data_IF_253774512886
#
_entry.id   IF_253774512886
#
_cell.length_a   1.000
_cell.length_b   1.000
_cell.length_c   1.000
_cell.angle_alpha   90.00
_cell.angle_beta   90.00
_cell.angle_gamma   90.00
#
_symmetry.space_group_name_H-M   'P 1'
#
loop_
_entity.id
_entity.type
_entity.pdbx_description
1 polymer ?
#
# COMPACT_ATOMS: atom_id res chain seq x y z
N UNK A 1 -2.81 -8.06 5.51
CA UNK A 1 -1.59 -7.45 6.81
C UNK A 1 -0.57 -7.12 6.41
N UNK A 2 -0.20 -5.57 7.09
CA UNK A 2 0.31 -4.94 7.16
C UNK A 2 0.92 -4.25 8.32
N UNK A 3 2.66 -3.94 8.33
CA UNK A 3 3.20 -3.69 9.38
C UNK A 3 3.17 -2.65 9.48
N UNK A 4 3.97 -1.17 10.10
CA UNK A 4 4.28 -0.25 10.09
C UNK A 4 5.10 -0.06 11.32
N UNK A 5 6.72 0.60 11.40
CA UNK A 5 7.30 1.14 12.22
C UNK A 5 7.50 2.85 12.28
N UNK A 6 7.32 3.46 13.52
CA UNK A 6 7.48 4.82 13.26
C UNK A 6 8.55 5.51 13.81
N UNK A 7 8.90 6.12 14.07
CA UNK A 7 10.13 6.74 14.23
C UNK A 7 10.25 6.53 15.78
N UNK A 8 9.52 6.29 16.81
CA UNK A 8 9.84 5.90 18.24
C UNK A 8 10.11 4.87 18.24
N UNK A 9 10.58 3.82 16.95
CA UNK A 9 10.47 2.35 17.36
C UNK A 9 9.44 1.24 17.55
N UNK A 10 8.07 2.00 18.12
CA UNK A 10 6.88 1.38 18.17
C UNK A 10 6.18 0.98 16.74
N UNK A 11 5.47 -0.37 17.23
CA UNK A 11 5.10 -0.38 16.01
C UNK A 11 3.57 -0.94 15.49
N UNK A 12 2.62 -0.53 14.41
CA UNK A 12 1.23 -0.70 14.61
C UNK A 12 1.11 -2.15 13.34
N UNK A 13 0.43 -3.22 13.62
CA UNK A 13 -0.09 -4.25 13.27
C UNK A 13 -1.26 -4.23 12.72
N UNK A 14 -2.04 -4.10 11.30
CA UNK A 14 -3.05 -4.38 10.99
C UNK A 14 -3.42 -5.69 10.00
N UNK A 15 -3.91 -6.39 10.89
CA UNK A 15 -3.88 -8.04 10.29
C UNK A 15 -5.09 -8.00 9.40
N UNK A 16 -5.78 -7.64 9.03
CA UNK A 16 -6.75 -7.39 7.87
C UNK A 16 -6.44 -8.05 7.15
N UNK A 17 -6.56 -8.87 6.47
CA UNK A 17 -7.10 -10.18 5.33
C UNK A 17 -7.46 -8.99 3.93
N UNK A 18 -7.09 -8.77 3.03
CA UNK A 18 -7.64 -7.63 2.26
C UNK A 18 -8.40 -9.11 0.94
N UNK A 19 -8.03 -10.29 1.46
CA UNK A 19 -8.52 -11.49 0.68
C UNK A 19 -9.40 -12.02 0.96
N UNK A 20 -11.07 -11.73 0.77
CA UNK A 20 -11.67 -12.30 1.64
C UNK A 20 -12.30 -11.24 2.31
N UNK A 21 -11.94 -10.51 3.05
CA UNK A 21 -11.89 -9.60 4.50
C UNK A 21 -12.62 -7.75 3.79
N UNK A 22 -13.70 -7.14 4.16
CA UNK A 22 -13.90 -5.73 4.12
C UNK A 22 -12.47 -5.09 3.84
N UNK A 23 -12.02 -4.28 2.79
CA UNK A 23 -10.97 -3.41 2.36
C UNK A 23 -11.11 -2.19 3.70
N UNK A 24 -12.34 -1.72 3.74
CA UNK A 24 -12.99 -0.72 5.17
C UNK A 24 -12.45 -1.40 6.16
N UNK A 25 -11.95 -2.26 6.62
CA UNK A 25 -11.46 -2.94 7.82
C UNK A 25 -10.00 -2.42 7.63
N UNK A 26 -9.34 -1.52 7.13
CA UNK A 26 -8.22 -1.95 6.72
C UNK A 26 -8.33 -0.58 8.05
N UNK A 27 -7.22 -0.29 8.91
CA UNK A 27 -7.00 0.81 9.91
C UNK A 27 -5.99 1.66 9.69
N UNK A 28 -6.16 1.78 7.76
CA UNK A 28 -4.89 2.84 7.47
C UNK A 28 -5.38 4.13 7.73
N UNK A 29 -6.67 4.34 7.96
CA UNK A 29 -7.00 6.13 8.46
C UNK A 29 -6.77 6.07 9.49
N UNK A 30 -6.48 4.90 10.43
CA UNK A 30 -5.74 5.53 11.70
C UNK A 30 -4.50 6.30 12.09
N UNK A 31 -3.61 5.89 11.55
CA UNK A 31 -2.59 6.15 11.23
C UNK A 31 -2.21 7.60 10.86
N UNK A 32 -1.36 7.98 12.31
CA UNK A 32 -1.57 9.62 12.68
C UNK A 32 -0.17 9.64 12.71
N UNK A 33 1.27 8.86 13.15
CA UNK A 33 2.42 9.07 13.21
C UNK A 33 2.92 8.80 12.11
N UNK A 34 4.16 9.55 12.12
CA UNK A 34 5.56 9.24 10.42
C UNK A 34 5.97 8.05 10.89
N UNK A 35 5.85 7.51 9.45
CA UNK A 35 6.35 6.08 9.64
C UNK A 35 7.93 6.05 9.31
N UNK A 36 8.39 5.15 9.76
CA UNK A 36 10.13 4.72 8.81
C UNK A 36 10.05 3.65 8.32
N UNK A 37 8.87 2.66 8.73
CA UNK A 37 9.22 1.80 7.35
C UNK A 37 7.76 0.86 7.37
N UNK A 38 7.36 0.47 6.04
CA UNK A 38 5.73 -0.18 6.30
C UNK A 38 6.35 -1.61 5.54
N UNK A 39 6.08 -2.65 6.15
CA UNK A 39 6.03 -4.15 5.67
C UNK A 39 4.46 -4.32 5.31
N UNK A 40 4.82 -5.01 4.29
CA UNK A 40 3.32 -5.79 3.46
C UNK A 40 3.42 -7.11 3.34
N UNK A 41 2.66 -7.93 3.50
CA UNK A 41 2.36 -9.44 3.56
C UNK A 41 1.62 -9.79 2.64
N UNK A 42 1.45 -10.14 1.50
CA UNK A 42 1.02 -10.95 0.41
C UNK A 42 0.90 -12.60 0.35
N UNK A 43 0.15 -13.31 1.02
CA UNK A 43 0.99 -14.88 1.02
C UNK A 43 2.44 -14.77 0.80
N UNK A 44 3.18 -15.86 0.55
CA UNK A 44 4.34 -15.79 0.59
C UNK A 44 5.31 -14.98 -0.12
N UNK A 45 5.07 -13.78 -0.22
CA UNK A 45 6.08 -12.34 -0.47
C UNK A 45 5.59 -11.34 0.34
N UNK A 46 6.89 -10.71 0.94
CA UNK A 46 6.76 -9.89 1.73
C UNK A 46 7.43 -7.88 1.12
N UNK A 47 6.29 -7.24 0.88
CA UNK A 47 6.86 -5.85 0.28
C UNK A 47 7.38 -4.71 1.12
N UNK A 48 8.68 -4.57 1.28
CA UNK A 48 8.90 -3.56 2.39
C UNK A 48 9.68 -2.75 1.80
N UNK A 49 8.67 -1.30 2.53
CA UNK A 49 9.64 0.19 2.43
C UNK A 49 9.96 0.83 3.63
N UNK A 50 11.07 1.80 3.18
CA UNK A 50 12.11 2.48 4.35
C UNK A 50 12.52 3.47 3.68
N UNK A 51 12.58 4.44 4.36
CA UNK A 51 12.49 5.91 4.50
C UNK A 51 11.89 6.87 3.49
N UNK A 52 10.90 6.75 3.25
CA UNK A 52 10.19 7.77 2.22
C UNK A 52 9.43 8.60 2.91
N UNK A 53 9.44 9.74 2.04
CA UNK A 53 8.63 11.14 2.42
C UNK A 53 7.25 10.67 3.04
N UNK A 54 6.55 10.08 2.16
CA UNK A 54 4.75 9.28 2.21
C UNK A 54 4.66 7.78 1.72
N UNK A 55 3.62 7.47 2.50
CA UNK A 55 3.17 6.23 1.64
C UNK A 55 1.76 5.93 1.86
N UNK A 56 1.07 5.47 0.66
CA UNK A 56 -0.41 5.45 0.54
C UNK A 56 -0.44 3.87 -0.48
N UNK A 57 -1.37 3.55 -0.53
CA UNK A 57 -2.05 2.34 -1.12
C UNK A 57 -3.43 2.83 -1.80
N UNK A 58 -3.90 1.95 -2.74
CA UNK A 58 -4.68 1.87 -3.69
C UNK A 58 -5.62 0.29 -3.74
N UNK A 59 -6.44 -0.05 -3.46
CA UNK A 59 -7.08 -1.48 -3.66
C UNK A 59 -8.23 -1.35 -4.36
N UNK A 60 -7.64 -2.03 -6.02
CA UNK A 60 -8.80 -2.06 -6.98
C UNK A 60 -9.92 -2.90 -7.11
N UNK A 61 -10.96 -2.66 -7.10
CA UNK A 61 -12.10 -4.52 -6.42
C UNK A 61 -12.66 -4.25 -8.19
N UNK A 62 -13.68 -5.66 -7.94
CA UNK A 62 -14.52 -5.66 -9.09
C UNK A 62 -15.40 -6.60 -8.57
N UNK A 63 -16.87 -5.91 -9.18
CA UNK A 63 -18.08 -6.98 -8.45
C UNK A 63 -17.86 -8.18 -9.57
N UNK A 64 -18.25 -9.38 -8.70
CA UNK A 64 -18.86 -10.59 -9.36
C UNK A 64 -20.06 -10.84 -9.66
N UNK A 65 -20.09 -11.41 -11.22
CA UNK A 65 -21.15 -11.15 -11.57
C UNK A 65 -21.89 -12.44 -11.50
N UNK A 66 -23.38 -11.79 -10.89
CA UNK A 66 -24.42 -13.08 -10.38
C UNK A 66 -23.97 -12.94 -8.40
N UNK A 67 -23.05 -12.38 -8.36
CA UNK A 67 -22.79 -12.24 -6.56
C UNK A 67 -24.28 -10.82 -6.23
N UNK A 68 -24.61 -11.29 -5.11
CA UNK A 68 -25.73 -9.81 -4.31
C UNK A 68 -24.83 -8.70 -4.26
N UNK A 69 -25.37 -7.62 -4.69
CA UNK A 69 -24.68 -5.98 -4.30
C UNK A 69 -23.62 -6.06 -3.29
N UNK A 70 -22.56 -5.58 -3.24
CA UNK A 70 -21.55 -5.42 -2.11
C UNK A 70 -20.75 -6.39 -2.14
N UNK A 71 -20.80 -7.26 -2.51
CA UNK A 71 -19.97 -8.56 -3.27
C UNK A 71 -18.88 -8.45 -4.06
N UNK A 72 -17.84 -7.57 -3.65
CA UNK A 72 -16.62 -7.16 -4.09
C UNK A 72 -15.38 -8.75 -4.38
N UNK A 73 -14.63 -8.59 -5.50
CA UNK A 73 -13.23 -9.58 -5.66
C UNK A 73 -12.49 -8.26 -5.56
N UNK A 74 -11.01 -8.62 -5.12
CA UNK A 74 -9.68 -7.50 -5.76
C UNK A 74 -9.09 -8.11 -6.94
N UNK A 75 -9.02 -7.55 -7.48
CA UNK A 75 -7.58 -7.17 -8.47
C UNK A 75 -6.28 -7.11 -8.69
N UNK A 76 -6.55 -5.97 -7.74
CA UNK A 76 -5.13 -5.11 -7.82
C UNK A 76 -4.68 -4.76 -6.06
N UNK A 77 -3.68 -4.61 -5.79
CA UNK A 77 -3.55 -4.12 -4.69
C UNK A 77 -1.76 -3.06 -5.34
N UNK A 78 -2.01 -1.57 -5.20
CA UNK A 78 -1.32 -0.67 -5.73
C UNK A 78 -0.22 -0.28 -3.92
N UNK A 79 0.44 -0.66 -3.90
CA UNK A 79 1.11 0.38 -2.84
C UNK A 79 2.47 1.28 -3.34
N UNK A 80 2.25 2.55 -2.70
CA UNK A 80 2.76 3.68 -3.56
C UNK A 80 3.74 4.20 -2.33
N UNK A 81 4.93 4.56 -2.77
CA UNK A 81 5.73 5.69 -1.57
C UNK A 81 6.59 6.95 -2.75
N UNK A 82 6.68 7.56 -1.99
CA UNK A 82 6.60 8.90 -2.45
C UNK A 82 8.61 9.45 -1.96
N UNK A 83 9.24 10.01 -3.00
CA UNK A 83 10.73 10.91 -3.10
C UNK A 83 10.16 11.70 -3.88
N UNK A 84 10.58 12.76 -3.12
CA UNK A 84 10.44 14.30 -4.11
C UNK A 84 9.16 14.21 -4.85
N UNK A 85 9.42 14.63 -6.18
CA UNK A 85 8.31 14.38 -7.42
C UNK A 85 7.80 13.08 -8.42
N UNK A 86 8.17 12.17 -7.51
CA UNK A 86 8.27 10.92 -7.51
C UNK A 86 7.59 9.99 -6.57
N UNK A 87 6.47 9.23 -7.47
CA UNK A 87 5.66 8.05 -6.86
C UNK A 87 6.39 6.71 -7.37
N UNK A 88 7.02 5.64 -6.41
CA UNK A 88 7.38 4.33 -6.92
C UNK A 88 5.75 3.38 -6.21
N UNK A 89 5.75 3.07 -7.47
CA UNK A 89 4.08 1.86 -7.09
C UNK A 89 5.05 0.52 -7.52
N UNK A 90 4.61 -0.38 -6.05
CA UNK A 90 4.52 -1.75 -6.50
C UNK A 90 2.79 -2.00 -6.66
N UNK A 91 2.53 -3.14 -7.59
CA UNK A 91 1.56 -3.54 -8.35
C UNK A 91 1.60 -4.75 -8.01
N UNK A 92 0.92 -5.79 -7.25
CA UNK A 92 0.04 -6.69 -7.04
C UNK A 92 -1.05 -7.14 -7.69
N UNK A 93 -0.73 -8.21 -8.41
CA UNK A 93 -2.33 -8.36 -9.38
C UNK A 93 -2.15 -10.06 -8.64
N UNK A 94 -3.83 -9.83 -8.08
CA UNK A 94 -3.98 -10.87 -7.59
C UNK A 94 -4.80 -11.81 -8.70
N UNK A 95 -5.26 -11.74 -9.40
CA UNK A 95 -5.96 -12.98 -10.81
C UNK A 95 -4.22 -13.18 -11.46
N UNK A 96 -3.33 -12.62 -11.40
CA UNK A 96 -2.27 -13.53 -12.32
C UNK A 96 -1.29 -13.67 -11.33
N UNK A 97 -1.17 -13.60 -9.76
CA UNK A 97 -0.22 -13.44 -9.54
C UNK A 97 1.08 -13.04 -9.23
N UNK A 98 1.07 -11.75 -10.03
CA UNK A 98 2.24 -10.67 -9.97
C UNK A 98 2.44 -10.05 -9.58
N UNK A 99 4.17 -9.47 -9.29
CA UNK A 99 4.16 -7.91 -8.95
C UNK A 99 5.07 -7.30 -9.94
N UNK A 100 4.59 -5.95 -10.37
CA UNK A 100 5.21 -5.42 -11.02
C UNK A 100 5.42 -3.70 -10.21
N UNK A 101 6.75 -3.03 -10.67
CA UNK A 101 7.00 -1.78 -10.32
C UNK A 101 6.75 -1.29 -11.19
N UNK A 102 6.24 0.83 -11.10
CA UNK A 102 6.06 1.23 -12.00
C UNK A 102 6.46 2.95 -11.09
N UNK A 103 7.02 4.09 -11.88
CA UNK A 103 7.37 5.26 -11.46
C UNK A 103 6.53 6.06 -11.95
N UNK A 104 6.00 7.53 -11.41
CA UNK A 104 5.19 8.28 -11.86
C UNK A 104 5.80 9.26 -11.35
N UNK A 105 4.90 10.52 -12.06
CA UNK A 105 5.15 11.82 -11.04
C UNK A 105 4.33 12.22 -9.79
N UNK A 106 4.22 12.72 -8.63
CA UNK A 106 3.74 13.24 -7.58
C UNK A 106 2.22 13.78 -8.42
N UNK A 107 0.36 13.57 -8.45
CA UNK A 107 -0.10 13.94 -8.91
C UNK A 107 -0.73 13.24 -9.74
N UNK A 108 -0.08 12.20 -10.10
CA UNK A 108 -0.55 11.50 -11.13
C UNK A 108 -0.58 10.10 -10.83
N UNK A 109 -0.51 9.46 -10.01
CA UNK A 109 -0.11 8.45 -9.09
C UNK A 109 -1.34 7.49 -8.98
N UNK A 110 -2.47 7.97 -9.49
CA UNK A 110 -3.62 6.93 -9.90
C UNK A 110 -4.23 7.35 -10.85
N UNK A 111 -4.37 6.78 -12.34
CA UNK A 111 -4.89 6.91 -13.39
C UNK A 111 -4.98 8.22 -13.83
N UNK A 112 -3.35 9.27 -13.87
CA UNK A 112 -3.00 10.24 -14.20
C UNK A 112 -3.78 11.38 -13.43
N UNK A 113 -4.34 11.02 -12.14
CA UNK A 113 -5.09 11.89 -11.11
C UNK A 113 -4.26 11.77 -9.47
N UNK A 114 -4.18 12.82 -8.84
CA UNK A 114 -3.99 12.56 -7.38
C UNK A 114 -4.50 11.65 -6.48
N UNK A 115 -3.92 11.19 -5.61
CA UNK A 115 -4.42 10.30 -4.88
C UNK A 115 -5.05 10.65 -3.31
N UNK A 116 -5.80 10.35 -2.50
CA UNK A 116 -5.95 11.12 -0.98
C UNK A 116 -4.97 10.27 -0.28
N UNK A 117 -5.02 10.81 1.00
CA UNK A 117 -4.70 9.70 2.37
C UNK A 117 -3.59 9.39 2.68
N UNK A 118 -2.46 9.84 1.94
CA UNK A 118 -0.93 9.91 1.80
C UNK A 118 -0.89 9.77 3.37
N UNK A 119 0.30 8.61 3.53
CA UNK A 119 1.01 8.73 5.88
C UNK A 119 1.83 9.46 5.15
N UNK A 120 2.16 10.51 6.24
CA UNK A 120 3.59 11.21 6.09
C UNK A 120 4.63 10.42 7.20
N UNK A 121 5.59 10.17 6.20
CA UNK A 121 7.32 8.93 6.27
C UNK A 121 8.04 10.03 6.52
N UNK A 122 9.51 9.72 7.28
CA UNK A 122 10.55 9.93 7.85
C UNK A 122 11.95 9.59 6.88
N UNK A 123 12.41 10.43 6.45
CA UNK A 123 13.48 10.62 5.57
C UNK A 123 14.69 10.29 6.70
N UNK A 124 15.24 9.26 6.83
CA UNK A 124 16.44 8.99 7.94
C UNK A 124 17.67 8.60 7.03
N UNK A 125 17.64 7.54 6.52
CA UNK A 125 18.98 7.31 5.71
C UNK A 125 18.29 7.26 3.72
N UNK A 126 19.38 6.22 3.44
CA UNK A 126 18.84 6.37 1.66
C UNK A 126 17.10 5.00 1.97
N UNK A 127 16.29 6.07 0.93
CA UNK A 127 15.30 4.89 1.17
C UNK A 127 14.96 3.37 0.50
N UNK A 128 14.75 2.54 0.81
CA UNK A 128 15.38 1.38 0.54
C UNK A 128 13.82 0.25 0.45
N UNK A 129 13.59 -0.25 -0.59
CA UNK A 129 12.36 -1.26 -1.19
C UNK A 129 12.90 -2.58 -1.46
N UNK A 130 12.27 -3.55 -0.68
CA UNK A 130 12.79 -4.88 -0.89
C UNK A 130 11.58 -5.59 -1.21
N UNK A 131 11.46 -6.91 -1.99
CA UNK A 131 10.45 -7.71 -2.66
C UNK A 131 11.23 -9.22 -1.73
N UNK A 132 10.75 -9.70 -1.16
CA UNK A 132 11.07 -10.77 -0.72
C UNK A 132 10.01 -12.28 -0.70
#
# INVERSE_FOLDING_TARGET
MYKITYLDNTTFIDNTTFIGGNPNDSKWTSINKPIIKWEYKLGKKTIIFENYEAYNHVVERFQIMGSKPGQYGICRLILMVKKINQVLKVIYNFRKGRVTQEICKFGEEYRGKPHTGWKVGVINEITKIRII
#
